data_IF_582172369211
#
_entry.id   IF_582172369211
#
_cell.length_a   1.000
_cell.length_b   1.000
_cell.length_c   1.000
_cell.angle_alpha   90.00
_cell.angle_beta   90.00
_cell.angle_gamma   90.00
#
_symmetry.space_group_name_H-M   'P 1'
#
loop_
_entity.id
_entity.type
_entity.pdbx_description
1 polymer ?
#
# COMPACT_ATOMS: atom_id res chain seq x y z
N UNK A 1 -6.40 5.32 0.71
CA UNK A 1 -7.04 3.71 0.66
C UNK A 1 -7.26 3.32 -0.90
N UNK A 2 -6.87 2.46 -1.31
CA UNK A 2 -7.43 1.80 -2.29
C UNK A 2 -8.59 1.45 -2.52
N UNK A 3 -9.69 1.50 -3.55
CA UNK A 3 -10.75 0.78 -3.90
C UNK A 3 -10.56 0.00 -5.26
N UNK A 4 -11.14 -0.99 -5.39
CA UNK A 4 -11.31 -1.73 -6.26
C UNK A 4 -12.74 -1.37 -7.20
N UNK A 5 -12.73 -0.69 -8.11
CA UNK A 5 -13.83 -0.18 -8.72
C UNK A 5 -14.23 -0.82 -9.86
N UNK A 6 -13.68 -2.07 -10.05
CA UNK A 6 -13.85 -3.00 -11.50
C UNK A 6 -14.18 -4.03 -11.20
N UNK A 7 -15.09 -5.00 -12.08
CA UNK A 7 -15.93 -5.71 -12.34
C UNK A 7 -14.62 -7.31 -11.77
N UNK A 8 -13.86 -6.82 -11.71
CA UNK A 8 -13.03 -8.27 -12.12
C UNK A 8 -11.95 -8.01 -10.26
N UNK A 9 -11.49 -8.85 -10.04
CA UNK A 9 -10.12 -9.79 -9.22
C UNK A 9 -8.73 -8.26 -9.79
N UNK A 10 -8.42 -7.43 -8.90
CA UNK A 10 -7.43 -6.68 -9.57
C UNK A 10 -6.61 -6.78 -8.53
N UNK A 11 -5.07 -7.09 -9.07
CA UNK A 11 -3.94 -6.94 -8.53
C UNK A 11 -3.19 -5.32 -8.29
N UNK A 12 -3.16 -5.11 -7.45
CA UNK A 12 -2.13 -3.86 -7.00
C UNK A 12 -0.43 -4.06 -7.05
N UNK A 13 -0.20 -2.80 -7.22
CA UNK A 13 1.73 -2.19 -6.72
C UNK A 13 1.37 -1.42 -6.51
N UNK A 14 1.92 -0.88 -4.92
CA UNK A 14 1.62 -0.04 -4.35
C UNK A 14 3.17 0.82 -3.39
N UNK A 15 3.19 1.76 -3.77
CA UNK A 15 4.43 2.35 -3.20
C UNK A 15 4.38 3.49 -2.48
N UNK A 16 4.61 3.64 -1.13
CA UNK A 16 3.93 4.61 0.22
C UNK A 16 5.39 4.92 0.80
N UNK A 17 5.23 6.20 0.37
CA UNK A 17 6.53 7.13 1.11
C UNK A 17 6.04 7.62 2.25
N UNK A 18 6.89 7.31 3.40
CA UNK A 18 6.24 7.60 4.58
C UNK A 18 7.70 8.51 5.67
N UNK A 19 7.21 9.91 5.64
CA UNK A 19 8.03 10.96 6.11
C UNK A 19 7.51 11.40 7.71
N UNK A 20 9.09 11.52 8.68
CA UNK A 20 8.58 11.73 9.99
C UNK A 20 9.90 12.72 10.25
N UNK A 21 9.69 13.05 11.98
CA UNK A 21 10.67 13.86 12.52
C UNK A 21 12.10 12.75 12.40
N UNK A 22 13.20 14.03 12.67
CA UNK A 22 14.56 13.54 12.59
C UNK A 22 15.02 13.28 11.35
N UNK A 23 14.53 13.22 9.97
CA UNK A 23 14.98 12.90 8.93
C UNK A 23 14.25 11.85 8.39
N UNK A 24 13.54 10.90 9.33
CA UNK A 24 12.97 10.23 9.03
C UNK A 24 12.35 9.74 7.53
N UNK A 25 12.77 9.25 6.14
CA UNK A 25 12.09 9.00 4.95
C UNK A 25 12.55 7.72 4.75
N UNK A 26 11.27 7.14 4.34
CA UNK A 26 11.09 5.56 3.48
C UNK A 26 10.04 5.30 2.82
N UNK A 27 10.11 4.67 1.65
CA UNK A 27 9.34 3.80 1.08
C UNK A 27 8.67 2.39 1.20
N UNK A 28 7.55 2.12 1.28
CA UNK A 28 7.06 0.77 2.01
C UNK A 28 6.54 0.55 0.10
N UNK A 29 6.61 -0.73 0.08
CA UNK A 29 6.75 -1.84 -1.29
C UNK A 29 5.49 -2.79 -0.81
N UNK A 30 4.13 -2.57 -1.42
CA UNK A 30 3.06 -3.64 -0.99
C UNK A 30 2.53 -4.33 -2.58
N UNK A 31 2.27 -5.06 -2.46
CA UNK A 31 1.63 -5.66 -3.58
C UNK A 31 0.55 -6.85 -3.08
N UNK A 32 0.04 -7.23 -4.22
CA UNK A 32 -1.74 -7.87 -3.52
C UNK A 32 -1.44 -9.26 -5.07
N UNK A 33 -0.18 -9.74 -4.79
CA UNK A 33 0.28 -11.08 -5.90
C UNK A 33 -0.81 -12.46 -6.11
N UNK A 34 -0.81 -12.69 -4.95
CA UNK A 34 -1.89 -14.35 -3.89
C UNK A 34 -3.33 -13.81 -4.63
N UNK A 35 -4.26 -12.92 -4.06
CA UNK A 35 -5.74 -13.18 -3.77
C UNK A 35 -5.97 -11.80 -4.36
N UNK A 36 -5.41 -11.37 -5.19
CA UNK A 36 -5.69 -9.97 -5.64
C UNK A 36 -7.31 -9.15 -4.56
N UNK A 37 -7.27 -8.05 -5.15
CA UNK A 37 -8.56 -7.13 -4.24
C UNK A 37 -10.00 -7.31 -4.94
N UNK A 38 -10.97 -7.88 -4.57
CA UNK A 38 -12.47 -8.21 -4.89
C UNK A 38 -13.24 -6.84 -5.58
N UNK A 39 -14.10 -7.03 -6.38
CA UNK A 39 -14.85 -6.40 -6.96
C UNK A 39 -15.45 -5.50 -5.11
N UNK A 40 -15.42 -4.08 -5.49
CA UNK A 40 -16.16 -3.23 -4.25
C UNK A 40 -15.05 -3.16 -3.04
N UNK A 41 -14.35 -4.18 -2.78
CA UNK A 41 -13.22 -4.31 -1.64
C UNK A 41 -12.17 -3.03 -2.00
N UNK A 42 -11.61 -2.59 -0.68
CA UNK A 42 -10.85 -1.74 -0.27
C UNK A 42 -9.40 -2.74 0.25
N UNK A 43 -8.18 -2.02 -0.11
CA UNK A 43 -6.77 -2.44 0.46
C UNK A 43 -5.99 -1.23 0.35
N UNK A 44 -4.70 -1.29 0.92
CA UNK A 44 -4.79 -1.90 2.45
C UNK A 44 -5.65 -1.00 4.00
N UNK A 45 -6.23 -2.13 4.77
CA UNK A 45 -6.66 -1.25 5.35
C UNK A 45 -5.99 -0.53 6.90
N UNK A 46 -4.95 -1.12 7.14
CA UNK A 46 -4.03 -0.82 8.16
C UNK A 46 -2.90 -0.90 7.73
N UNK A 47 -1.87 0.01 7.66
CA UNK A 47 -0.11 0.16 7.53
C UNK A 47 -0.10 -0.25 8.98
N UNK A 48 0.71 -0.84 9.82
CA UNK A 48 1.90 -1.18 10.78
C UNK A 48 2.89 -0.79 9.87
N UNK A 49 4.27 -0.14 10.75
CA UNK A 49 5.30 -0.06 11.18
C UNK A 49 5.78 -0.18 12.14
N UNK A 50 7.21 -1.80 12.29
CA UNK A 50 8.28 -1.94 13.63
C UNK A 50 9.23 -2.09 12.71
N UNK A 51 10.27 -0.97 13.44
CA UNK A 51 11.43 -0.53 13.48
C UNK A 51 12.41 -1.02 14.69
N UNK A 52 13.03 -2.03 14.94
CA UNK A 52 13.98 -2.48 16.37
C UNK A 52 15.23 -1.66 16.31
N UNK A 53 15.43 -1.49 15.66
CA UNK A 53 16.93 -0.67 15.55
C UNK A 53 16.58 1.20 15.97
N UNK A 54 15.59 1.69 15.11
CA UNK A 54 15.27 2.72 15.39
C UNK A 54 13.52 3.40 15.70
N UNK A 55 13.47 4.36 16.40
CA UNK A 55 11.71 5.02 16.54
C UNK A 55 11.02 4.88 15.05
N UNK A 56 9.97 4.31 15.07
CA UNK A 56 8.77 4.69 13.95
C UNK A 56 8.27 5.82 14.43
N UNK A 57 8.37 7.19 13.85
CA UNK A 57 7.56 8.44 14.03
C UNK A 57 5.96 7.57 14.44
N UNK A 58 5.55 8.44 15.30
CA UNK A 58 4.27 8.38 15.99
C UNK A 58 2.90 8.79 15.24
N UNK A 59 3.17 10.12 14.21
CA UNK A 59 2.62 11.06 13.73
C UNK A 59 3.55 11.12 11.88
N UNK A 60 3.80 10.01 11.30
CA UNK A 60 4.15 10.13 10.03
C UNK A 60 3.57 10.80 9.19
N UNK A 61 3.54 11.37 7.91
CA UNK A 61 2.97 12.16 6.98
C UNK A 61 3.42 10.78 6.35
N UNK A 62 2.14 10.50 5.58
CA UNK A 62 1.89 8.85 5.01
C UNK A 62 1.54 9.41 3.63
N UNK A 63 2.46 9.47 1.85
CA UNK A 63 1.82 9.43 0.97
C UNK A 63 2.01 8.50 -0.09
N UNK A 64 1.09 8.27 -0.73
CA UNK A 64 0.95 7.29 -2.04
C UNK A 64 1.88 8.15 -2.97
N UNK A 65 3.29 7.40 -3.20
CA UNK A 65 3.67 7.65 -4.45
C UNK A 65 3.72 7.09 -5.89
N UNK A 66 3.20 6.08 -5.58
CA UNK A 66 2.79 4.78 -7.09
C UNK A 66 1.32 4.10 -6.45
N UNK A 67 0.74 4.15 -7.20
CA UNK A 67 -0.34 2.97 -7.60
C UNK A 67 -0.47 2.22 -8.93
N UNK A 68 -0.20 1.15 -9.46
CA UNK A 68 -0.44 0.35 -10.46
C UNK A 68 -1.75 -0.66 -9.92
N UNK A 69 -2.31 -1.13 -11.36
CA UNK A 69 -3.55 -2.14 -11.20
C UNK A 69 -3.30 -3.29 -12.09
N UNK A 70 -3.37 -4.51 -12.07
CA UNK A 70 -3.77 -5.47 -13.41
C UNK A 70 -4.88 -5.91 -13.20
N UNK A 71 -5.75 -7.03 -14.07
CA UNK A 71 -6.76 -7.84 -14.17
C UNK A 71 -5.91 -9.05 -13.30
N UNK A 72 -6.28 -10.01 -12.15
CA UNK A 72 -5.89 -10.61 -12.00
C UNK A 72 -5.46 -11.92 -12.93
N UNK A 73 -6.98 -11.80 -13.83
CA UNK A 73 -6.68 -13.06 -14.92
C UNK A 73 -6.46 -12.37 -15.87
N UNK A 74 -5.81 -12.45 -17.10
CA UNK A 74 -6.15 -12.39 -18.32
C UNK A 74 -6.93 -13.00 -19.11
N UNK A 75 -7.95 -12.55 -19.70
CA UNK A 75 -9.04 -12.47 -20.72
C UNK A 75 -7.89 -13.49 -22.06
#
# INVERSE_FOLDING_TARGET
>A
MIKNTTSQRVQYTVDIRVEGPGGFDTTVHLRTDVVGVYPGGTWPEELTAVDHAKPVPQHPKVTITRVERRPMFKE
#
